data_IF_660026975617
#
_entry.id   IF_660026975617
#
_cell.length_a   1.000
_cell.length_b   1.000
_cell.length_c   1.000
_cell.angle_alpha   90.00
_cell.angle_beta   90.00
_cell.angle_gamma   90.00
#
_symmetry.space_group_name_H-M   'P 1'
#
loop_
_entity.id
_entity.type
_entity.pdbx_description
1 polymer ?
#
# COMPACT_ATOMS: atom_id res chain seq x y z
N UNK A 1 -25.80 -39.44 19.17
CA UNK A 1 -24.78 -38.72 19.99
C UNK A 1 -24.19 -37.64 19.08
N UNK A 2 -24.53 -36.17 19.33
CA UNK A 2 -24.19 -35.52 18.91
C UNK A 2 -22.91 -34.98 18.67
N UNK A 3 -22.59 -34.91 17.50
CA UNK A 3 -20.48 -34.10 17.53
C UNK A 3 -20.67 -32.90 17.83
N UNK A 4 -20.11 -32.49 18.79
CA UNK A 4 -19.49 -30.84 19.01
C UNK A 4 -18.90 -30.33 17.71
N UNK A 5 -18.94 -29.01 17.83
CA UNK A 5 -17.86 -27.97 17.61
C UNK A 5 -17.15 -27.97 17.13
N UNK A 6 -17.59 -28.13 15.56
CA UNK A 6 -16.71 -27.51 14.77
C UNK A 6 -17.02 -25.86 14.48
N UNK A 7 -15.93 -25.05 15.16
CA UNK A 7 -16.27 -23.26 14.94
C UNK A 7 -15.68 -23.23 13.49
N UNK A 8 -16.79 -22.72 12.67
CA UNK A 8 -16.49 -22.30 11.44
C UNK A 8 -16.08 -20.90 11.25
N UNK A 9 -14.82 -20.81 10.52
CA UNK A 9 -14.69 -18.82 10.04
C UNK A 9 -15.60 -18.17 9.95
N UNK A 10 -17.18 -18.79 9.73
CA UNK A 10 -18.34 -18.17 9.56
C UNK A 10 -18.85 -17.34 10.98
N UNK A 11 -18.53 -18.27 12.14
CA UNK A 11 -19.12 -18.31 13.56
C UNK A 11 -18.16 -16.62 13.77
N UNK A 12 -17.22 -16.70 13.34
CA UNK A 12 -16.37 -15.13 13.85
C UNK A 12 -16.89 -13.77 13.62
N UNK A 13 -17.60 -14.22 12.76
CA UNK A 13 -18.12 -12.67 12.20
C UNK A 13 -17.50 -12.39 10.85
N UNK A 14 -15.93 -12.43 10.66
CA UNK A 14 -14.92 -11.92 10.03
C UNK A 14 -15.26 -11.85 8.87
N UNK A 15 -16.04 -13.53 8.12
CA UNK A 15 -16.76 -13.60 6.80
C UNK A 15 -17.37 -12.42 6.20
N UNK A 16 -17.77 -11.54 7.06
CA UNK A 16 -19.07 -10.68 6.55
C UNK A 16 -18.28 -9.36 6.61
N UNK A 17 -17.16 -8.92 7.54
CA UNK A 17 -16.53 -7.71 7.34
C UNK A 17 -15.38 -7.92 6.53
N UNK A 18 -14.67 -8.73 6.05
CA UNK A 18 -13.99 -8.93 4.74
C UNK A 18 -13.85 -9.71 4.05
N UNK A 19 -15.56 -10.23 3.47
CA UNK A 19 -16.24 -10.69 2.43
C UNK A 19 -15.29 -10.39 1.07
N UNK A 20 -15.60 -11.18 -0.05
CA UNK A 20 -15.31 -10.55 -1.41
C UNK A 20 -15.27 -9.38 -1.81
N UNK A 21 -16.83 -8.72 -1.57
CA UNK A 21 -16.99 -7.28 -1.88
C UNK A 21 -15.55 -6.52 -1.38
N UNK A 22 -15.32 -6.56 0.10
CA UNK A 22 -14.38 -6.14 0.70
C UNK A 22 -13.05 -5.80 -0.08
N UNK A 23 -12.76 -7.32 -0.36
CA UNK A 23 -11.48 -7.42 -1.39
C UNK A 23 -11.50 -6.32 -2.70
N UNK A 24 -12.33 -6.69 -3.02
CA UNK A 24 -12.68 -5.97 -4.45
C UNK A 24 -12.30 -4.66 -4.19
N UNK A 25 -12.89 -4.00 -3.38
CA UNK A 25 -13.37 -2.41 -2.84
C UNK A 25 -11.83 -1.97 -2.51
N UNK A 26 -10.73 -2.86 -1.77
CA UNK A 26 -9.56 -2.63 -1.24
C UNK A 26 -8.52 -2.58 -2.48
N UNK A 27 -8.66 -3.48 -3.23
CA UNK A 27 -7.63 -3.75 -4.40
C UNK A 27 -8.17 -2.66 -5.63
N UNK A 28 -9.63 -2.48 -5.43
CA UNK A 28 -9.63 -1.45 -6.50
C UNK A 28 -9.38 0.29 -5.57
N UNK A 29 -9.35 0.53 -4.56
CA UNK A 29 -8.78 1.49 -3.83
C UNK A 29 -6.56 1.82 -3.75
N UNK A 30 -5.99 0.78 -4.06
CA UNK A 30 -4.77 0.31 -4.25
C UNK A 30 -4.46 0.63 -5.48
N UNK A 31 -5.51 0.45 -6.65
CA UNK A 31 -4.93 0.44 -7.89
C UNK A 31 -4.79 2.30 -8.03
N UNK A 32 -6.34 2.58 -7.35
CA UNK A 32 -6.36 4.22 -7.73
C UNK A 32 -5.37 4.80 -6.90
N UNK A 33 -4.82 4.26 -6.16
CA UNK A 33 -3.71 4.95 -5.76
C UNK A 33 -2.03 4.95 -5.91
N UNK A 34 -1.58 4.10 -6.44
CA UNK A 34 -0.50 3.40 -7.25
C UNK A 34 -0.70 2.80 -8.42
N UNK A 35 -1.56 3.44 -9.13
CA UNK A 35 -2.10 2.95 -10.64
C UNK A 35 -2.40 0.94 -10.89
N UNK A 36 -3.07 0.54 -11.46
CA UNK A 36 -3.59 -0.58 -11.72
C UNK A 36 -1.94 -1.18 -12.63
N UNK A 37 -1.87 -2.62 -12.33
CA UNK A 37 -0.63 -3.30 -12.89
C UNK A 37 -0.61 -3.09 -14.16
N UNK A 38 0.41 -3.65 -15.00
CA UNK A 38 0.92 -3.41 -16.43
C UNK A 38 2.25 -4.55 -16.26
N UNK A 39 2.40 -4.80 -17.74
CA UNK A 39 3.48 -5.30 -17.87
C UNK A 39 4.74 -5.67 -17.37
N UNK A 40 4.86 -3.74 -17.37
CA UNK A 40 6.27 -2.82 -17.12
C UNK A 40 6.48 -3.18 -15.43
N UNK A 41 4.99 -2.84 -15.08
CA UNK A 41 4.88 -2.56 -13.34
C UNK A 41 4.62 -3.81 -12.91
N UNK A 42 4.09 -5.18 -13.35
CA UNK A 42 4.06 -6.07 -12.51
C UNK A 42 4.22 -7.58 -13.58
N UNK A 43 5.49 -7.59 -14.41
CA UNK A 43 4.97 -8.91 -15.49
C UNK A 43 4.69 -10.04 -14.79
N UNK A 44 3.67 -10.70 -15.28
CA UNK A 44 2.87 -12.03 -15.34
C UNK A 44 1.90 -12.06 -13.97
N UNK A 45 1.45 -10.38 -13.64
CA UNK A 45 0.23 -10.35 -12.92
C UNK A 45 -1.03 -11.36 -13.06
N UNK A 46 -1.51 -10.95 -14.52
CA UNK A 46 -2.41 -12.11 -14.84
C UNK A 46 -2.07 -13.32 -14.66
N UNK A 47 -1.10 -14.04 -14.33
CA UNK A 47 -1.12 -15.84 -14.00
C UNK A 47 -1.41 -15.80 -13.03
N UNK A 48 -1.49 -14.82 -11.79
CA UNK A 48 -2.23 -15.42 -10.25
C UNK A 48 -3.06 -15.87 -10.71
N UNK A 49 -3.60 -16.50 -9.70
CA UNK A 49 -4.77 -17.39 -9.47
C UNK A 49 -6.25 -16.80 -9.49
N UNK A 50 -5.62 -15.61 -9.37
CA UNK A 50 -6.94 -14.43 -8.65
C UNK A 50 -6.91 -13.36 -9.82
N UNK A 51 -6.14 -13.50 -10.84
CA UNK A 51 -6.05 -11.96 -10.82
C UNK A 51 -6.64 -11.63 -12.09
N UNK A 52 -7.09 -12.82 -12.87
CA UNK A 52 -8.56 -12.66 -13.68
C UNK A 52 -10.03 -12.00 -13.12
N UNK A 53 -9.71 -12.42 -11.97
CA UNK A 53 -11.35 -11.68 -11.17
C UNK A 53 -11.69 -10.25 -11.62
N UNK A 54 -10.18 -9.52 -11.73
CA UNK A 54 -10.35 -7.94 -11.40
C UNK A 54 -10.51 -7.58 -13.40
N UNK A 55 -11.30 -6.81 -13.49
CA UNK A 55 -11.40 -6.29 -14.86
C UNK A 55 -10.54 -5.02 -14.87
N UNK A 56 -9.63 -4.91 -15.07
CA UNK A 56 -9.19 -3.48 -15.10
C UNK A 56 -8.63 -3.11 -15.86
N UNK A 57 -8.99 -2.24 -17.22
CA UNK A 57 -8.68 -1.46 -18.11
C UNK A 57 -7.77 -0.97 -18.29
N UNK A 58 -6.55 -0.77 -18.50
CA UNK A 58 -5.20 -0.21 -18.46
C UNK A 58 -5.63 1.18 -19.39
N UNK A 59 -5.95 2.83 -18.35
CA UNK A 59 -6.00 3.91 -19.14
C UNK A 59 -4.89 4.36 -20.41
N UNK A 60 -5.23 4.40 -21.70
CA UNK A 60 -3.95 5.05 -22.25
C UNK A 60 -3.18 5.83 -21.77
N UNK A 61 -2.59 6.56 -21.34
CA UNK A 61 -1.53 7.99 -20.93
C UNK A 61 -2.21 7.85 -19.49
N UNK A 62 -2.34 7.25 -18.20
CA UNK A 62 -2.62 6.96 -17.36
C UNK A 62 -1.18 7.26 -16.79
N UNK A 63 -1.38 8.58 -15.49
CA UNK A 63 -0.37 8.84 -14.98
C UNK A 63 0.42 7.34 -14.18
N UNK A 64 1.84 7.60 -14.06
CA UNK A 64 2.06 6.77 -13.64
C UNK A 64 2.21 6.42 -12.18
N UNK A 65 2.52 5.41 -11.35
CA UNK A 65 1.54 4.79 -10.15
C UNK A 65 2.61 6.09 -9.12
N UNK A 66 3.51 7.07 -9.66
CA UNK A 66 4.20 7.66 -8.35
C UNK A 66 3.50 8.65 -8.67
N UNK A 67 2.95 9.65 -9.88
CA UNK A 67 2.20 10.49 -10.33
C UNK A 67 0.99 10.75 -9.42
N UNK A 68 0.50 9.45 -9.37
CA UNK A 68 -1.04 9.29 -8.79
C UNK A 68 -0.79 8.95 -7.35
N UNK A 69 0.48 8.79 -7.06
CA UNK A 69 0.94 8.62 -5.17
C UNK A 69 1.03 10.04 -4.44
N UNK A 70 1.79 11.23 -5.33
CA UNK A 70 1.92 12.53 -5.52
C UNK A 70 0.56 13.49 -5.31
N UNK A 71 -0.17 12.82 -6.36
CA UNK A 71 -1.35 13.74 -6.32
C UNK A 71 -1.87 13.48 -5.05
N UNK A 72 -2.08 12.37 -4.66
CA UNK A 72 -3.03 11.63 -3.20
C UNK A 72 -2.33 12.35 -1.85
N UNK A 73 -0.55 12.17 -2.18
CA UNK A 73 -0.16 13.07 -0.77
C UNK A 73 -0.61 14.48 -0.37
N UNK A 74 -0.36 15.19 -2.07
CA UNK A 74 -0.41 16.95 -1.74
C UNK A 74 -2.43 16.46 -1.36
N UNK A 75 -2.93 16.19 -2.16
CA UNK A 75 -4.80 16.47 -1.91
C UNK A 75 -4.50 15.80 -0.21
N UNK A 76 -3.74 15.13 0.42
CA UNK A 76 -3.72 14.85 1.77
C UNK A 76 -2.91 15.55 2.95
N UNK A 77 -2.46 16.92 2.30
CA UNK A 77 -2.16 18.25 3.14
C UNK A 77 -0.26 17.87 2.95
N UNK A 78 0.13 16.45 2.54
CA UNK A 78 1.75 16.26 2.62
C UNK A 78 2.09 17.28 2.17
N UNK A 79 2.55 18.93 2.53
CA UNK A 79 2.98 20.02 1.79
C UNK A 79 4.54 20.14 1.53
N UNK A 80 5.18 19.09 2.45
CA UNK A 80 6.68 19.30 2.39
C UNK A 80 7.20 17.85 1.92
N UNK A 81 6.72 17.10 0.52
CA UNK A 81 6.89 16.31 0.07
C UNK A 81 8.24 16.64 -0.74
N UNK A 82 9.24 16.15 -0.39
CA UNK A 82 10.18 15.61 -1.46
C UNK A 82 10.20 14.33 -2.19
N UNK A 83 11.54 14.80 -2.83
CA UNK A 83 11.36 13.60 -4.24
C UNK A 83 11.95 12.41 -3.75
N UNK A 84 12.79 12.31 -2.99
CA UNK A 84 13.79 11.26 -2.19
C UNK A 84 11.81 10.62 -1.24
N UNK A 85 11.29 11.62 -0.39
CA UNK A 85 10.23 10.86 0.04
C UNK A 85 9.49 9.67 -0.74
N UNK A 86 9.15 10.52 -1.91
CA UNK A 86 8.30 10.41 -3.17
C UNK A 86 8.84 9.07 -3.78
N UNK A 87 10.14 8.86 -4.06
CA UNK A 87 10.73 7.89 -4.61
C UNK A 87 10.68 6.58 -3.56
N UNK A 88 11.12 6.57 -2.26
CA UNK A 88 11.13 5.94 -1.23
C UNK A 88 9.88 4.93 -1.30
N UNK A 89 8.53 5.77 -1.19
CA UNK A 89 6.84 5.38 -1.09
C UNK A 89 6.64 4.24 -1.93
N UNK A 90 7.32 5.26 -3.49
CA UNK A 90 6.95 4.22 -4.54
C UNK A 90 7.46 3.64 -4.49
N UNK A 91 8.97 2.87 -4.41
CA UNK A 91 9.53 1.34 -4.30
C UNK A 91 9.16 0.94 -2.96
N UNK A 92 8.22 0.94 -2.03
CA UNK A 92 7.53 0.68 -0.96
C UNK A 92 6.35 0.03 -1.07
N UNK A 93 5.65 0.86 -2.39
CA UNK A 93 4.30 0.43 -2.59
C UNK A 93 3.73 -0.10 -4.10
N UNK A 94 5.31 -1.16 -4.37
CA UNK A 94 5.43 -1.51 -5.64
C UNK A 94 5.08 -2.58 -5.57
N UNK A 95 3.81 -2.23 -6.54
CA UNK A 95 2.77 -3.72 -6.67
C UNK A 95 3.52 -5.36 -6.72
N UNK A 96 4.40 -5.45 -8.01
CA UNK A 96 5.05 -6.60 -7.80
C UNK A 96 6.17 -7.09 -6.61
N UNK A 97 5.64 -7.63 -5.52
CA UNK A 97 6.54 -8.20 -4.79
C UNK A 97 7.91 -8.09 -4.83
N UNK A 98 8.44 -8.49 -5.67
CA UNK A 98 10.03 -8.92 -6.35
C UNK A 98 9.98 -7.64 -7.07
N UNK A 99 9.76 -6.33 -7.13
CA UNK A 99 10.21 -4.75 -7.74
C UNK A 99 10.23 -4.47 -6.10
N UNK A 100 9.56 -4.54 -4.67
CA UNK A 100 9.26 -3.81 -3.74
C UNK A 100 10.83 -3.86 -3.38
N UNK A 101 11.46 -2.53 -2.68
CA UNK A 101 12.43 -2.05 -2.14
C UNK A 101 12.20 -3.01 -0.63
N UNK A 102 14.17 -3.36 -0.61
CA UNK A 102 14.00 -4.66 0.81
C UNK A 102 14.20 -3.43 2.15
N UNK A 103 13.65 -4.01 3.70
CA UNK A 103 13.81 -3.11 4.45
C UNK A 103 15.65 -2.66 4.60
N UNK A 104 16.29 -3.51 4.31
CA UNK A 104 17.78 -3.14 4.29
C UNK A 104 18.01 -1.76 3.30
N UNK A 105 17.51 -1.83 1.98
CA UNK A 105 18.09 -1.13 1.37
C UNK A 105 16.79 0.49 1.27
N UNK A 106 16.08 0.07 2.00
CA UNK A 106 14.93 1.12 2.57
C UNK A 106 15.60 2.23 3.42
N UNK A 107 16.51 1.58 4.35
CA UNK A 107 16.92 1.74 5.33
C UNK A 107 18.34 2.64 5.19
N UNK A 108 18.75 2.48 3.81
CA UNK A 108 20.04 3.28 3.34
C UNK A 108 19.63 4.11 2.33
N UNK A 109 18.19 4.30 2.33
CA UNK A 109 17.85 5.41 1.27
C UNK A 109 17.88 6.64 1.39
N UNK A 110 18.29 7.50 -0.04
CA UNK A 110 19.02 9.13 0.39
C UNK A 110 17.66 10.02 1.25
N UNK A 111 16.33 9.52 1.37
CA UNK A 111 15.67 10.03 2.22
C UNK A 111 15.55 10.24 3.86
N UNK A 112 16.84 9.16 4.19
CA UNK A 112 17.07 9.45 5.22
C UNK A 112 18.25 10.42 5.85
N UNK A 113 19.28 10.52 4.51
CA UNK A 113 19.87 11.53 4.72
C UNK A 113 19.63 12.57 4.16
N UNK A 114 18.58 13.09 3.67
CA UNK A 114 18.00 14.27 3.32
C UNK A 114 17.85 15.28 4.85
N UNK A 115 17.66 16.57 4.43
CA UNK A 115 17.26 17.61 5.41
C UNK A 115 15.88 17.93 5.11
N UNK A 116 15.04 18.13 6.48
CA UNK A 116 15.70 18.27 7.30
C UNK A 116 15.93 16.61 8.70
N UNK A 117 16.99 16.77 9.30
CA UNK A 117 16.49 15.76 9.80
C UNK A 117 15.76 14.61 10.89
N UNK A 118 15.58 13.56 11.36
CA UNK A 118 14.17 13.22 12.19
C UNK A 118 14.36 13.69 13.08
N UNK A 119 13.05 14.32 13.94
CA UNK A 119 13.06 14.72 15.45
C UNK A 119 13.62 13.62 16.26
N UNK A 120 14.55 14.28 17.15
CA UNK A 120 14.75 13.76 18.12
C UNK A 120 14.04 12.96 18.91
N UNK A 121 13.85 11.73 19.55
CA UNK A 121 13.30 10.77 19.95
C UNK A 121 12.54 11.58 21.02
N UNK A 122 13.33 12.60 22.04
CA UNK A 122 12.87 13.18 23.31
C UNK A 122 11.87 14.19 22.76
N UNK A 123 11.63 14.43 21.81
CA UNK A 123 10.68 15.79 21.49
C UNK A 123 9.18 15.17 21.15
N UNK A 124 9.20 13.81 21.20
CA UNK A 124 7.91 13.18 21.13
C UNK A 124 7.23 12.96 22.11
N UNK A 125 6.01 13.43 22.21
CA UNK A 125 4.84 13.30 23.31
C UNK A 125 5.32 11.86 23.82
N UNK A 126 5.57 11.94 25.05
CA UNK A 126 5.97 10.26 26.41
C UNK A 126 4.19 10.55 26.69
N UNK A 127 3.93 9.38 26.79
CA UNK A 127 2.31 8.75 26.90
C UNK A 127 2.59 8.56 28.57
N UNK A 128 1.76 8.96 29.44
CA UNK A 128 0.32 9.63 29.44
C UNK A 128 0.83 11.18 29.19
N UNK A 129 0.14 11.82 28.37
CA UNK A 129 0.34 13.34 28.33
C UNK A 129 0.12 14.12 29.16
N UNK A 130 0.95 14.86 30.07
CA UNK A 130 0.55 15.64 31.03
C UNK A 130 -0.23 16.54 30.82
N UNK A 131 -1.50 16.63 31.10
CA UNK A 131 -2.59 17.35 31.19
C UNK A 131 -2.06 19.02 31.82
#
# INVERSE_FOLDING_TARGET
MANAGALRVADFGLARKYGRRGEIDQISKIFAAVGTPTQDSWPGFDLLPSARMFKFSPRPGAATGRHLLRDRLLAAGCNELTDNALDLLTRMLALDPKQRITADDALNHAYFAEAPPPKDPSMFPTWPTSS
#
